data_IF_486309869593
#
_entry.id   IF_486309869593
#
_cell.length_a   1.000
_cell.length_b   1.000
_cell.length_c   1.000
_cell.angle_alpha   90.00
_cell.angle_beta   90.00
_cell.angle_gamma   90.00
#
_symmetry.space_group_name_H-M   'P 1'
#
loop_
_entity.id
_entity.type
_entity.pdbx_description
1 polymer ?
#
# COMPACT_ATOMS: atom_id res chain seq x y z
N UNK A 1 4.61 19.00 -8.43
CA UNK A 1 3.12 18.58 -8.03
C UNK A 1 3.58 17.18 -7.38
N UNK A 2 3.18 16.59 -6.18
CA UNK A 2 4.12 15.10 -5.46
C UNK A 2 4.03 13.96 -6.41
N UNK A 3 5.00 13.09 -5.88
CA UNK A 3 5.82 12.05 -6.54
C UNK A 3 5.54 10.93 -6.26
N UNK A 4 4.57 10.33 -7.89
CA UNK A 4 3.71 9.76 -7.85
C UNK A 4 4.63 8.38 -8.65
N UNK A 5 4.86 7.56 -7.55
CA UNK A 5 5.67 6.08 -7.50
C UNK A 5 4.95 5.07 -7.99
N UNK A 6 4.95 4.01 -8.52
CA UNK A 6 3.95 2.83 -8.62
C UNK A 6 4.13 2.08 -7.68
N UNK A 7 4.71 1.56 -6.93
CA UNK A 7 4.85 0.90 -5.54
C UNK A 7 3.67 1.81 -4.55
N UNK A 8 3.31 0.39 -3.15
CA UNK A 8 2.26 1.04 -2.42
C UNK A 8 2.30 1.88 -1.53
N UNK A 9 3.68 2.36 -1.35
CA UNK A 9 4.02 3.70 -0.13
C UNK A 9 4.59 4.34 -1.08
N UNK A 10 5.01 4.74 -2.50
CA UNK A 10 5.19 5.66 -3.16
C UNK A 10 4.27 7.08 -3.40
N UNK A 11 3.66 7.38 -2.90
CA UNK A 11 2.42 8.41 -3.04
C UNK A 11 2.21 9.24 -1.57
N UNK A 12 2.13 10.52 -1.79
CA UNK A 12 1.46 11.27 -0.45
C UNK A 12 0.61 10.82 0.34
N UNK A 13 -0.30 10.42 -0.18
CA UNK A 13 -1.27 9.47 0.53
C UNK A 13 -0.91 8.83 1.17
N UNK A 14 -0.43 7.78 0.67
CA UNK A 14 0.63 6.74 1.30
C UNK A 14 1.41 6.84 2.47
N UNK A 15 1.78 8.33 1.97
CA UNK A 15 2.90 8.83 3.44
C UNK A 15 1.96 9.47 4.30
N UNK A 16 1.46 10.22 4.04
CA UNK A 16 -0.11 10.72 5.13
C UNK A 16 -0.46 9.68 6.24
N UNK A 17 -0.57 8.43 5.60
CA UNK A 17 -1.45 7.64 6.28
C UNK A 17 -0.67 6.60 6.84
N UNK A 18 0.96 6.50 6.54
CA UNK A 18 1.82 6.14 7.20
C UNK A 18 2.27 6.60 8.66
N UNK A 19 2.22 7.78 8.30
CA UNK A 19 3.25 8.59 9.29
C UNK A 19 1.66 8.99 10.34
N UNK A 20 0.51 8.98 10.16
CA UNK A 20 -0.79 8.53 11.00
C UNK A 20 -0.38 7.51 11.38
N UNK A 21 -0.66 6.25 11.48
CA UNK A 21 -0.15 4.81 11.90
C UNK A 21 0.71 4.75 12.45
N UNK A 22 1.92 5.34 12.42
CA UNK A 22 3.47 5.18 12.85
C UNK A 22 3.27 5.58 14.27
N UNK A 23 2.92 6.68 14.41
CA UNK A 23 2.57 7.11 16.02
C UNK A 23 1.36 6.54 16.93
N UNK A 24 0.57 5.82 16.58
CA UNK A 24 -0.36 4.98 17.18
C UNK A 24 0.30 3.46 18.02
N UNK A 25 -0.83 3.46 18.81
CA UNK A 25 -0.29 2.12 19.64
C UNK A 25 -0.57 0.77 18.97
N UNK A 26 -0.51 -0.58 19.24
CA UNK A 26 -1.06 -1.69 18.22
C UNK A 26 -2.50 -1.46 18.34
N UNK A 27 -3.17 -1.27 19.55
CA UNK A 27 -4.48 -1.21 19.19
C UNK A 27 -5.54 -0.19 18.19
N UNK A 28 -4.90 0.90 18.29
CA UNK A 28 -5.26 2.21 17.81
C UNK A 28 -4.67 1.81 16.62
N UNK A 29 -3.84 1.31 16.08
CA UNK A 29 -3.44 0.66 14.31
C UNK A 29 -3.93 -0.05 13.66
N UNK A 30 -4.59 -1.07 14.94
CA UNK A 30 -5.49 -2.51 14.06
C UNK A 30 -6.84 -1.12 13.66
N UNK A 31 -7.34 -0.92 14.67
CA UNK A 31 -8.47 0.05 14.36
C UNK A 31 -8.64 1.40 13.39
N UNK A 32 -7.04 1.74 13.22
CA UNK A 32 -7.24 2.61 11.49
C UNK A 32 -6.98 1.90 10.60
N UNK A 33 -6.07 1.04 10.37
CA UNK A 33 -6.12 0.56 9.53
C UNK A 33 -7.92 -0.33 9.07
N UNK A 34 -8.01 -0.75 9.95
CA UNK A 34 -9.95 -1.05 9.61
C UNK A 34 -10.79 -0.36 9.32
N UNK A 35 -10.28 0.45 10.06
CA UNK A 35 -11.50 1.86 9.27
C UNK A 35 -10.87 2.27 7.77
N UNK A 36 -9.42 2.85 7.62
CA UNK A 36 -9.52 2.73 6.22
C UNK A 36 -9.71 1.71 4.86
N UNK A 37 -9.44 0.30 5.61
CA UNK A 37 -10.30 -0.53 4.49
C UNK A 37 -11.50 -0.74 4.41
N UNK A 38 -12.40 -0.63 5.52
CA UNK A 38 -13.58 -0.24 5.24
C UNK A 38 -14.32 0.72 4.55
N UNK A 39 -13.61 1.65 4.85
CA UNK A 39 -14.45 3.00 3.98
C UNK A 39 -13.74 2.72 2.52
N UNK A 40 -12.71 2.14 2.32
CA UNK A 40 -12.24 2.09 1.08
C UNK A 40 -13.53 0.85 -0.23
N UNK A 41 -13.87 0.05 0.72
CA UNK A 41 -14.66 -1.32 0.89
C UNK A 41 -16.21 -0.48 0.31
N UNK A 42 -16.64 0.49 1.20
CA UNK A 42 -17.99 0.97 1.05
C UNK A 42 -18.12 2.30 0.07
N UNK A 43 -16.62 2.59 -0.25
CA UNK A 43 -16.77 3.59 -1.31
C UNK A 43 -16.80 3.36 -2.01
N UNK A 44 -17.66 4.44 -3.42
CA UNK A 44 -17.78 4.15 -4.99
C UNK A 44 -16.19 3.83 -6.02
N UNK A 45 -16.13 3.36 -6.46
CA UNK A 45 -15.30 2.61 -7.53
C UNK A 45 -14.51 4.38 -7.73
N UNK A 46 -15.07 5.38 -7.84
CA UNK A 46 -14.39 6.55 -8.52
C UNK A 46 -13.45 7.51 -7.37
N UNK A 47 -13.18 6.89 -6.29
CA UNK A 47 -12.13 7.52 -5.56
C UNK A 47 -11.19 6.84 -5.48
N UNK A 48 -10.33 7.70 -6.20
CA UNK A 48 -8.99 7.21 -6.74
C UNK A 48 -8.22 7.66 -5.75
N UNK A 49 -8.21 8.66 -4.61
CA UNK A 49 -7.67 9.40 -3.35
C UNK A 49 -7.22 7.96 -2.45
N UNK A 50 -8.72 7.45 -2.00
CA UNK A 50 -8.59 6.13 -1.24
C UNK A 50 -8.08 5.27 -1.50
N UNK A 51 -8.29 4.91 -2.69
CA UNK A 51 -7.26 3.47 -3.17
C UNK A 51 -6.02 3.92 -2.84
N UNK A 52 -5.05 4.68 -2.88
CA UNK A 52 -3.69 4.34 -2.44
C UNK A 52 -3.61 4.41 -0.83
N UNK A 53 -4.53 4.80 -0.27
CA UNK A 53 -4.57 4.72 1.49
C UNK A 53 -4.69 3.28 1.80
N UNK A 54 -5.65 2.37 0.75
CA UNK A 54 -6.23 1.29 0.90
C UNK A 54 -4.89 0.60 0.56
N UNK A 55 -4.46 0.41 -0.55
CA UNK A 55 -3.07 -0.25 -1.28
C UNK A 55 -2.05 -0.11 0.17
N UNK A 56 -1.99 0.70 0.29
CA UNK A 56 -1.35 1.21 1.80
C UNK A 56 -0.84 0.40 2.82
N UNK A 57 -2.30 0.60 3.40
CA UNK A 57 -2.90 -0.21 5.05
C UNK A 57 -2.92 -1.50 4.58
N UNK A 58 -3.44 -2.08 2.83
CA UNK A 58 -3.07 -3.51 2.99
C UNK A 58 -1.89 -4.26 3.28
N UNK A 59 -0.94 -3.14 2.39
CA UNK A 59 0.46 -3.49 2.23
C UNK A 59 1.15 -3.83 3.32
N UNK A 60 0.85 -2.52 4.70
CA UNK A 60 1.36 -2.87 6.05
C UNK A 60 1.12 -3.90 6.63
N UNK A 61 -0.31 -4.75 6.39
CA UNK A 61 -0.70 -6.06 6.77
C UNK A 61 -0.14 -7.09 6.15
N UNK A 62 -0.09 -6.99 4.11
CA UNK A 62 0.96 -8.40 3.80
C UNK A 62 2.24 -8.81 4.04
N UNK A 63 3.01 -7.48 4.61
CA UNK A 63 4.54 -7.07 4.66
C UNK A 63 4.74 -8.34 6.04
N UNK A 64 4.40 -8.26 7.09
CA UNK A 64 4.04 -9.18 7.88
C UNK A 64 3.54 -10.81 8.01
N UNK A 65 3.33 -11.25 6.56
CA UNK A 65 2.74 -12.27 6.80
C UNK A 65 3.45 -13.57 5.78
N UNK A 66 3.70 -14.84 5.87
CA UNK A 66 4.74 -15.51 5.19
C UNK A 66 4.47 -14.99 3.61
N UNK A 67 6.21 -14.76 3.15
CA UNK A 67 6.28 -14.23 2.01
C UNK A 67 6.34 -12.63 1.64
N UNK A 68 5.86 -11.90 2.85
CA UNK A 68 5.33 -10.75 2.53
C UNK A 68 6.98 -9.71 2.28
N UNK A 69 8.01 -10.17 2.95
CA UNK A 69 8.75 -9.42 2.84
C UNK A 69 9.65 -9.06 1.48
N UNK A 70 9.14 -9.94 0.76
CA UNK A 70 9.94 -9.48 -0.61
C UNK A 70 8.82 -8.71 -1.23
N UNK A 71 8.10 -8.13 -0.83
CA UNK A 71 7.30 -6.71 -1.11
C UNK A 71 7.84 -5.29 -1.11
N UNK A 72 8.63 -5.79 0.29
CA UNK A 72 9.71 -4.74 0.65
C UNK A 72 10.85 -4.27 -0.39
N UNK A 73 11.49 -5.79 -0.26
CA UNK A 73 13.09 -6.17 -0.57
C UNK A 73 13.02 -5.99 -2.24
N UNK A 74 12.14 -6.35 -2.78
CA UNK A 74 11.78 -5.95 -4.17
C UNK A 74 11.40 -4.80 -4.90
N UNK A 75 11.18 -3.95 -4.39
CA UNK A 75 10.98 -2.16 -4.29
C UNK A 75 12.14 -2.24 -5.22
N UNK A 76 12.68 -2.41 -6.79
CA UNK A 76 13.68 -1.80 -7.39
C UNK A 76 14.00 0.35 -6.68
N UNK A 77 15.02 0.08 -6.58
CA UNK A 77 15.85 1.77 -6.12
C UNK A 77 14.97 2.43 -7.64
N UNK A 78 14.40 3.72 -7.30
CA UNK A 78 13.44 4.16 -8.34
C UNK A 78 14.11 4.61 -9.35
N UNK A 79 14.34 3.79 -10.42
CA UNK A 79 15.23 4.14 -11.60
C UNK A 79 16.51 4.89 -11.03
N UNK A 80 17.44 3.77 -11.51
CA UNK A 80 19.01 4.82 -11.91
C UNK A 80 19.28 5.81 -12.87
N UNK A 81 18.15 6.17 -13.50
CA UNK A 81 17.85 7.43 -13.95
C UNK A 81 17.17 8.66 -13.01
N UNK A 82 16.39 8.44 -12.14
CA UNK A 82 15.82 9.71 -11.02
C UNK A 82 17.14 9.61 -10.32
N UNK A 83 17.98 8.16 -9.84
CA UNK A 83 19.34 8.59 -9.21
C UNK A 83 20.35 9.65 -9.41
N UNK A 84 19.92 10.23 -10.22
CA UNK A 84 20.80 11.59 -10.67
C UNK A 84 20.43 12.99 -10.14
N UNK A 85 19.23 12.96 -8.97
CA UNK A 85 18.59 13.91 -8.94
C UNK A 85 18.20 13.84 -7.02
N UNK A 86 17.90 13.41 -7.10
CA UNK A 86 17.64 12.32 -5.39
C UNK A 86 18.79 12.23 -4.65
N UNK A 87 18.64 13.02 -4.39
CA UNK A 87 19.86 13.32 -3.15
C UNK A 87 19.53 11.93 -1.92
N UNK A 88 21.15 11.24 -2.10
CA UNK A 88 21.19 10.05 -1.11
C UNK A 88 20.75 9.92 -0.10
N UNK A 89 20.74 10.80 0.84
CA UNK A 89 19.90 11.07 2.32
C UNK A 89 18.39 10.35 1.98
N UNK A 90 17.63 11.08 0.85
CA UNK A 90 16.40 11.08 0.19
C UNK A 90 15.94 9.08 0.13
N UNK A 91 16.84 8.57 -0.32
CA UNK A 91 17.05 7.03 -0.66
C UNK A 91 16.70 6.38 0.85
N UNK A 92 17.04 6.84 2.24
CA UNK A 92 16.90 6.23 3.38
C UNK A 92 15.53 6.63 4.06
N UNK A 93 15.00 7.44 3.68
CA UNK A 93 13.06 7.36 4.62
C UNK A 93 12.69 6.67 3.91
N UNK A 94 12.19 6.55 2.87
CA UNK A 94 11.22 5.36 2.17
C UNK A 94 11.13 4.08 2.50
N UNK A 95 12.29 3.38 3.41
CA UNK A 95 12.69 2.26 4.04
C UNK A 95 12.44 2.41 6.07
N UNK A 96 12.49 4.05 6.78
CA UNK A 96 12.76 4.06 8.10
C UNK A 96 10.55 4.45 8.43
N UNK A 97 9.83 4.73 7.19
CA UNK A 97 8.64 4.92 7.53
C UNK A 97 7.62 4.54 7.79
N UNK A 98 7.64 2.81 6.90
CA UNK A 98 6.33 1.99 6.97
C UNK A 98 6.35 1.04 8.34
N UNK A 99 8.04 0.80 8.99
CA UNK A 99 7.91 -0.21 9.73
C UNK A 99 7.97 -0.40 11.03
N UNK A 100 7.29 1.38 11.71
CA UNK A 100 6.77 2.09 12.79
C UNK A 100 5.23 1.78 12.54
N UNK A 101 4.73 1.62 11.79
CA UNK A 101 3.64 1.38 11.09
C UNK A 101 2.72 0.34 11.10
N UNK A 102 3.89 -1.09 11.03
CA UNK A 102 3.85 -2.46 10.69
C UNK A 102 2.84 -2.86 12.05
N UNK A 103 1.21 -3.44 11.91
CA UNK A 103 0.73 -4.23 12.94
C UNK A 103 1.37 -5.61 12.63
N UNK A 104 2.34 -6.06 13.96
CA UNK A 104 3.07 -7.37 13.92
C UNK A 104 2.21 -8.59 13.92
N UNK A 105 0.25 -8.50 14.38
CA UNK A 105 0.26 -9.76 14.91
C UNK A 105 -1.52 -9.42 14.22
N UNK A 106 -1.62 -9.26 12.93
CA UNK A 106 -2.95 -8.93 12.21
C UNK A 106 -4.00 -10.19 12.42
N UNK A 107 -5.00 -10.19 12.87
CA UNK A 107 -6.11 -11.51 13.16
C UNK A 107 -6.89 -11.22 11.72
N UNK A 108 -7.45 -12.77 11.36
CA UNK A 108 -7.68 -13.28 10.12
C UNK A 108 -8.64 -12.23 9.53
N UNK A 109 -9.63 -11.65 10.25
CA UNK A 109 -10.15 -10.76 9.46
C UNK A 109 -9.98 -9.84 9.40
N UNK A 110 -9.23 -9.45 9.63
CA UNK A 110 -8.35 -8.02 8.91
C UNK A 110 -7.85 -8.49 7.53
N UNK A 111 -7.43 -9.47 7.71
CA UNK A 111 -6.69 -10.00 6.58
C UNK A 111 -7.48 -10.30 5.53
N UNK A 112 -8.73 -10.62 5.42
CA UNK A 112 -9.62 -10.71 4.96
C UNK A 112 -10.31 -9.84 4.25
N UNK A 113 -10.90 -8.80 5.07
CA UNK A 113 -11.06 -6.86 4.85
C UNK A 113 -10.21 -6.49 3.99
N UNK A 114 -8.61 -6.76 4.03
CA UNK A 114 -7.61 -6.17 3.14
C UNK A 114 -7.59 -6.42 1.59
N UNK A 115 -7.95 -8.05 1.71
CA UNK A 115 -8.22 -8.80 0.47
C UNK A 115 -9.08 -8.24 0.22
N UNK A 116 -10.17 -8.27 0.45
CA UNK A 116 -11.65 -7.48 -0.16
C UNK A 116 -11.83 -5.84 -0.61
N UNK A 117 -10.91 -5.33 -0.07
CA UNK A 117 -11.31 -4.06 -0.15
C UNK A 117 -9.87 -3.54 -0.96
N UNK A 118 -8.59 -3.87 -0.89
CA UNK A 118 -7.76 -4.11 -2.24
C UNK A 118 -8.72 -4.45 -3.44
N UNK A 119 -9.31 -5.50 -4.04
CA UNK A 119 -9.59 -5.80 -4.75
C UNK A 119 -10.99 -4.73 -5.26
N UNK A 120 -11.56 -4.29 -4.33
CA UNK A 120 -12.63 -3.28 -4.89
C UNK A 120 -12.13 -1.91 -5.48
N UNK A 121 -11.04 -1.26 -4.47
CA UNK A 121 -10.63 -0.85 -5.38
C UNK A 121 -9.09 0.07 -6.62
N UNK A 122 -9.10 -1.63 -6.91
CA UNK A 122 -8.39 -1.78 -7.79
C UNK A 122 -9.17 -2.25 -9.29
N UNK A 123 -10.55 -2.48 -9.26
CA UNK A 123 -11.26 -3.06 -9.86
C UNK A 123 -10.99 -2.46 -11.38
N UNK A 124 -11.12 -3.24 -12.51
CA UNK A 124 -11.56 -3.04 -13.49
C UNK A 124 -11.73 -1.55 -13.80
N UNK A 125 -12.86 -1.60 -13.34
CA UNK A 125 -13.58 -0.03 -13.56
C UNK A 125 -13.49 1.04 -12.62
N UNK A 126 -12.40 0.73 -11.70
CA UNK A 126 -12.34 1.79 -10.66
C UNK A 126 -11.13 3.03 -11.21
N UNK A 127 -11.50 4.16 -10.80
CA UNK A 127 -11.01 5.35 -11.33
C UNK A 127 -9.74 5.16 -10.80
N UNK A 128 -8.94 4.48 -9.95
CA UNK A 128 -7.70 4.68 -9.15
C UNK A 128 -7.28 3.46 -10.38
N UNK A 129 -7.22 3.11 -11.78
CA UNK A 129 -6.95 2.79 -12.80
C UNK A 129 -6.90 3.43 -13.86
N UNK A 130 -7.67 4.86 -13.63
CA UNK A 130 -7.78 5.44 -14.98
C UNK A 130 -6.91 6.79 -14.11
N UNK A 131 -6.63 7.19 -13.37
CA UNK A 131 -5.51 8.18 -12.81
C UNK A 131 -3.72 7.87 -13.48
N UNK A 132 -3.74 6.33 -14.16
CA UNK A 132 -1.96 5.98 -14.62
C UNK A 132 -2.38 6.04 -16.42
N UNK A 133 -1.28 6.42 -16.77
CA UNK A 133 -1.31 5.83 -18.05
C UNK A 133 -1.00 4.60 -18.44
N UNK A 134 -1.04 3.60 -19.79
CA UNK A 134 -0.91 2.57 -19.85
C UNK A 134 0.34 1.98 -19.20
N UNK A 135 1.53 2.36 -19.81
CA UNK A 135 2.75 2.08 -18.95
C UNK A 135 2.87 1.65 -17.56
N UNK A 136 2.16 3.30 -16.91
CA UNK A 136 2.65 3.15 -15.12
C UNK A 136 1.51 1.91 -15.02
N UNK A 137 -0.01 2.19 -15.14
CA UNK A 137 -0.97 0.88 -14.70
C UNK A 137 -0.41 -0.08 -14.79
N UNK A 138 -0.01 -0.82 -16.34
CA UNK A 138 0.37 -2.24 -15.91
C UNK A 138 1.89 -2.20 -14.90
N UNK A 139 2.41 -1.40 -14.66
CA UNK A 139 3.24 -1.59 -13.28
C UNK A 139 2.62 -1.78 -12.08
N UNK A 140 1.69 -0.61 -11.93
CA UNK A 140 1.14 -0.77 -10.49
C UNK A 140 0.05 -1.31 -10.10
N UNK A 141 -0.37 -1.84 -11.45
CA UNK A 141 -1.32 -3.63 -11.15
C UNK A 141 -0.78 -4.72 -10.81
N UNK A 142 1.22 -4.75 -11.50
CA UNK A 142 1.82 -6.02 -10.70
C UNK A 142 2.19 -5.78 -9.38
N UNK A 143 2.56 -4.88 -8.61
CA UNK A 143 2.63 -4.28 -7.43
C UNK A 143 1.85 -4.51 -6.44
N UNK A 144 0.19 -4.17 -6.94
CA UNK A 144 -0.75 -4.49 -5.83
C UNK A 144 -0.84 -6.15 -6.19
N UNK A 145 -0.97 -6.81 -7.30
CA UNK A 145 -0.96 -8.22 -8.04
C UNK A 145 -0.01 -9.03 -6.49
N UNK A 146 1.21 -8.46 -6.41
CA UNK A 146 2.04 -9.63 -5.43
C UNK A 146 1.56 -9.29 -3.75
N UNK A 147 0.99 -7.71 -3.50
CA UNK A 147 0.14 -7.69 -2.07
C UNK A 147 -1.11 -8.56 -2.45
N UNK A 148 -2.36 -8.48 -3.34
CA UNK A 148 -3.28 -10.04 -3.40
C UNK A 148 -2.74 -10.55 -3.04
N UNK A 149 -1.79 -11.19 -3.88
CA UNK A 149 -1.48 -12.74 -3.63
C UNK A 149 -0.68 -13.19 -2.32
N UNK A 150 -0.43 -11.92 -1.33
CA UNK A 150 0.40 -12.38 -0.01
C UNK A 150 -0.90 -13.04 0.92
N UNK A 151 -1.73 -11.98 0.67
CA UNK A 151 -3.43 -11.80 1.82
C UNK A 151 -3.89 -13.17 0.91
N UNK A 152 -3.98 -13.41 0.18
CA UNK A 152 -4.75 -14.41 -0.64
C UNK A 152 -4.34 -16.00 0.17
N UNK A 153 -2.91 -15.80 0.62
CA UNK A 153 -2.56 -17.09 0.82
C UNK A 153 -2.43 -17.50 2.30
N UNK A 154 -3.06 -15.93 2.83
CA UNK A 154 -2.89 -15.98 4.18
C UNK A 154 -4.57 -16.16 4.60
N UNK A 155 -5.23 -16.54 3.65
CA UNK A 155 -6.91 -16.52 4.40
C UNK A 155 -7.03 -18.02 3.68
N UNK A 156 -6.05 -18.96 3.34
CA UNK A 156 -6.54 -20.61 2.75
C UNK A 156 -5.92 -21.28 3.96
#
# INVERSE_FOLDING_TARGET
MGAWGQAAFQNDLALDILEEISELDSAAKAEKIREVLTEGLESAPDNAPLAHEVIAAATLLAIVLPGGLALVIELPDADERLSASIDPDDQQYANDEWFPALLRSPGVDLIELALRSVNHVTAVDSDWRSVWGDRDRELALEEVGKVIAVLERAVR
#
